data_IF_396014576673
#
_entry.id   IF_396014576673
#
_cell.length_a   1.000
_cell.length_b   1.000
_cell.length_c   1.000
_cell.angle_alpha   90.00
_cell.angle_beta   90.00
_cell.angle_gamma   90.00
#
_symmetry.space_group_name_H-M   'P 1'
#
loop_
_entity.id
_entity.type
_entity.pdbx_description
1 polymer ?
#
# COMPACT_ATOMS: atom_id res chain seq x y z
N UNK A 1 -1.03 9.09 -22.90
CA UNK A 1 0.08 7.81 -22.39
C UNK A 1 -0.13 6.26 -22.48
N UNK A 2 0.03 5.53 -23.41
CA UNK A 2 -0.72 4.01 -23.16
C UNK A 2 -0.38 3.68 -22.00
N UNK A 3 -0.54 3.71 -21.03
CA UNK A 3 -0.53 3.74 -19.26
C UNK A 3 -0.59 1.94 -19.46
N UNK A 4 0.66 1.64 -19.23
CA UNK A 4 1.34 -0.35 -18.91
C UNK A 4 1.08 -0.34 -17.52
N UNK A 5 -0.28 -0.51 -16.87
CA UNK A 5 -0.91 -0.93 -15.67
C UNK A 5 0.16 -1.94 -15.13
N UNK A 6 0.86 -1.81 -13.62
CA UNK A 6 1.35 -2.72 -13.53
C UNK A 6 0.43 -3.69 -13.09
N UNK A 7 1.20 -5.14 -13.80
CA UNK A 7 0.41 -6.44 -13.79
C UNK A 7 0.16 -6.66 -12.57
N UNK A 8 -0.39 -7.83 -11.78
CA UNK A 8 -0.50 -8.47 -10.74
C UNK A 8 0.66 -9.10 -10.12
N UNK A 9 1.28 -9.79 -11.14
CA UNK A 9 2.28 -10.42 -11.53
C UNK A 9 3.27 -9.65 -10.58
N UNK A 10 3.36 -8.53 -10.81
CA UNK A 10 4.76 -7.40 -10.37
C UNK A 10 4.44 -7.18 -8.57
N UNK A 11 3.36 -7.48 -7.76
CA UNK A 11 3.00 -7.64 -6.62
C UNK A 11 3.33 -8.84 -5.97
N UNK A 12 3.40 -9.43 -6.42
CA UNK A 12 3.09 -11.13 -6.39
C UNK A 12 4.78 -11.84 -6.11
N UNK A 13 5.42 -10.74 -5.83
CA UNK A 13 6.91 -11.05 -5.50
C UNK A 13 7.19 -11.04 -3.90
N UNK A 14 8.68 -10.87 -3.69
CA UNK A 14 8.90 -10.68 -2.62
C UNK A 14 8.27 -9.15 -1.96
N UNK A 15 8.43 -8.92 -0.67
CA UNK A 15 7.70 -7.84 -0.73
C UNK A 15 9.11 -6.62 -0.85
N UNK A 16 10.16 -6.62 -0.21
CA UNK A 16 11.52 -6.12 -0.03
C UNK A 16 11.58 -5.72 -1.54
N UNK A 17 11.40 -6.84 -2.55
CA UNK A 17 11.96 -6.52 -4.19
C UNK A 17 10.33 -5.12 -4.80
N UNK A 18 9.27 -5.66 -4.72
CA UNK A 18 8.27 -4.51 -4.81
C UNK A 18 8.41 -3.50 -4.15
N UNK A 19 8.92 -3.07 -3.05
CA UNK A 19 9.25 -1.94 -2.30
C UNK A 19 9.79 -0.78 -2.84
N UNK A 20 11.15 -1.65 -3.47
CA UNK A 20 12.15 -0.88 -4.50
C UNK A 20 11.79 -0.70 -5.56
N UNK A 21 11.09 -1.52 -6.40
CA UNK A 21 10.49 -1.33 -7.93
C UNK A 21 9.76 -0.30 -7.57
N UNK A 22 8.80 -0.28 -6.49
CA UNK A 22 7.75 0.93 -6.70
C UNK A 22 8.18 2.53 -6.76
N UNK A 23 9.32 2.29 -6.49
CA UNK A 23 9.81 3.77 -5.81
C UNK A 23 10.28 4.54 -7.36
N UNK A 24 9.60 5.68 -7.77
CA UNK A 24 9.79 5.75 -9.32
C UNK A 24 8.55 5.56 -10.38
N UNK A 25 7.57 4.67 -10.09
CA UNK A 25 6.15 4.31 -10.51
C UNK A 25 5.64 5.23 -9.66
N UNK A 26 3.96 5.27 -10.93
CA UNK A 26 3.14 6.53 -10.61
C UNK A 26 1.90 5.70 -9.42
N UNK A 27 1.68 6.08 -8.56
CA UNK A 27 0.15 6.33 -7.96
C UNK A 27 -1.04 6.81 -8.68
N UNK A 28 -1.80 6.06 -9.49
CA UNK A 28 -2.91 7.12 -10.02
C UNK A 28 -4.14 6.76 -9.76
N UNK A 29 -4.64 7.67 -9.17
CA UNK A 29 -6.17 7.37 -8.85
C UNK A 29 -7.57 8.89 -8.92
N UNK A 30 -8.14 8.04 -9.71
CA UNK A 30 -9.44 9.26 -10.24
C UNK A 30 -8.26 10.18 -11.44
N UNK A 31 -8.67 11.46 -11.37
CA UNK A 31 -7.73 12.34 -11.99
C UNK A 31 -6.40 13.11 -11.62
N UNK A 32 -6.11 12.45 -10.15
CA UNK A 32 -4.89 12.25 -10.05
C UNK A 32 -3.92 11.81 -10.26
N UNK A 33 -1.95 11.63 -9.93
CA UNK A 33 -1.15 10.99 -10.17
C UNK A 33 -0.07 11.57 -9.62
N UNK A 34 0.90 10.69 -8.96
CA UNK A 34 2.16 11.14 -8.51
C UNK A 34 3.04 10.09 -8.81
N UNK A 35 4.50 10.34 -8.67
CA UNK A 35 5.42 9.50 -8.54
C UNK A 35 5.68 9.06 -7.52
N UNK A 36 5.76 7.93 -7.24
CA UNK A 36 6.33 7.74 -5.86
C UNK A 36 7.57 7.71 -5.05
N UNK A 37 7.64 8.37 -4.38
CA UNK A 37 9.14 8.73 -3.82
C UNK A 37 9.54 7.99 -2.66
N UNK A 38 8.69 7.73 -1.97
CA UNK A 38 8.65 6.98 -0.33
C UNK A 38 8.13 5.58 -0.47
N UNK A 39 8.71 5.23 0.52
CA UNK A 39 7.42 3.51 0.52
C UNK A 39 8.23 2.76 1.73
N UNK A 40 7.46 2.32 2.66
CA UNK A 40 8.19 1.47 3.74
C UNK A 40 7.15 -0.23 3.90
N UNK A 41 7.98 -0.99 3.93
CA UNK A 41 7.59 -2.49 3.71
C UNK A 41 7.72 -2.96 5.18
N UNK A 42 6.18 -3.99 5.29
CA UNK A 42 6.10 -4.85 6.22
C UNK A 42 6.24 -6.56 5.52
N UNK A 43 6.65 -7.04 6.57
CA UNK A 43 6.73 -8.15 6.51
C UNK A 43 6.51 -9.43 7.34
N UNK A 44 5.03 -10.32 7.00
CA UNK A 44 4.98 -11.26 7.27
C UNK A 44 4.64 -11.20 9.08
N UNK A 45 4.71 -11.74 9.53
CA UNK A 45 4.18 -11.85 11.57
C UNK A 45 5.18 -11.83 12.44
N UNK A 46 7.12 -12.19 12.07
CA UNK A 46 8.02 -11.80 12.26
C UNK A 46 8.18 -10.33 12.51
N UNK A 47 7.91 -9.63 11.40
CA UNK A 47 7.90 -8.12 11.46
C UNK A 47 6.94 -7.48 12.82
N UNK A 48 7.53 -7.48 14.05
CA UNK A 48 6.54 -7.02 15.20
C UNK A 48 6.06 -5.43 14.89
N UNK A 49 6.49 -4.70 13.96
CA UNK A 49 6.10 -3.25 13.13
C UNK A 49 4.80 -3.37 12.53
N UNK A 50 4.58 -4.37 11.61
CA UNK A 50 3.54 -5.08 11.03
C UNK A 50 2.22 -5.61 11.83
N UNK A 51 1.16 -4.81 11.24
CA UNK A 51 -0.49 -5.51 11.95
C UNK A 51 -0.47 -6.55 11.78
N UNK A 52 -0.03 -7.57 11.32
CA UNK A 52 0.11 -9.22 11.11
C UNK A 52 0.70 -10.00 12.40
N UNK A 53 1.22 -8.90 12.99
CA UNK A 53 2.24 -9.44 14.30
C UNK A 53 1.53 -10.05 15.11
N UNK A 54 0.14 -9.67 15.55
CA UNK A 54 -0.27 -10.06 16.18
C UNK A 54 -1.54 -11.66 15.94
N UNK A 55 -1.29 -11.66 14.69
CA UNK A 55 -1.90 -12.75 13.53
C UNK A 55 -3.53 -12.35 12.99
N UNK A 56 -3.73 -12.49 12.24
CA UNK A 56 -5.05 -12.31 11.09
C UNK A 56 -6.67 -11.90 12.36
N UNK A 57 -6.91 -10.66 11.96
CA UNK A 57 -7.90 -10.05 12.07
C UNK A 57 -9.04 -9.63 10.93
N UNK A 58 -10.27 -9.04 12.00
CA UNK A 58 -10.85 -8.48 10.51
C UNK A 58 -10.34 -7.27 9.64
N UNK A 59 -9.76 -6.47 10.61
CA UNK A 59 -8.97 -5.28 10.25
C UNK A 59 -7.97 -5.66 9.04
N UNK A 60 -7.08 -6.98 9.41
CA UNK A 60 -5.82 -7.04 8.62
C UNK A 60 -5.87 -7.84 7.72
N UNK A 61 -7.26 -8.32 7.27
CA UNK A 61 -7.51 -9.73 6.60
C UNK A 61 -7.23 -9.58 5.25
N UNK A 62 -6.94 -8.25 4.75
CA UNK A 62 -6.57 -7.72 3.66
C UNK A 62 -5.36 -8.13 3.35
N UNK A 63 -4.37 -7.97 4.34
CA UNK A 63 -2.63 -8.40 4.30
C UNK A 63 -2.74 -9.75 3.75
N UNK A 64 -3.30 -10.43 4.27
CA UNK A 64 -3.49 -11.98 4.02
C UNK A 64 -3.98 -12.67 2.52
N UNK A 65 -4.46 -11.40 1.43
CA UNK A 65 -4.91 -11.51 0.31
C UNK A 65 -3.82 -11.70 -0.84
N UNK A 66 -3.83 -12.36 -1.90
CA UNK A 66 -2.57 -12.36 -2.71
C UNK A 66 -2.30 -10.67 -2.96
N UNK A 67 -0.77 -10.50 -3.51
CA UNK A 67 -0.35 -9.52 -4.09
C UNK A 67 -1.27 -8.35 -4.77
N UNK A 68 -1.42 -7.01 -4.49
CA UNK A 68 -2.00 -6.33 -5.32
C UNK A 68 -3.13 -5.71 -5.30
N UNK A 69 -3.95 -5.78 -3.40
CA UNK A 69 -4.96 -5.04 -3.37
C UNK A 69 -4.79 -4.16 -2.59
N UNK A 70 -5.39 -3.03 -2.19
CA UNK A 70 -5.03 -1.69 -1.53
C UNK A 70 -5.40 -2.42 0.15
N UNK A 71 -4.75 -2.14 0.54
CA UNK A 71 -4.76 -1.98 2.01
C UNK A 71 -5.16 -0.77 3.02
N UNK A 72 -5.96 -0.21 3.04
CA UNK A 72 -6.24 1.06 4.00
C UNK A 72 -6.72 0.77 4.87
N UNK A 73 -6.18 1.74 6.53
CA UNK A 73 -7.30 1.51 8.05
C UNK A 73 -6.54 2.87 7.94
N UNK A 74 -7.40 3.45 8.82
CA UNK A 74 -7.79 4.13 10.05
C UNK A 74 -6.58 4.13 10.97
N UNK A 75 -5.80 5.62 10.95
CA UNK A 75 -4.73 5.67 12.03
C UNK A 75 -4.86 7.12 13.18
N UNK A 76 -5.21 6.74 14.09
CA UNK A 76 -5.39 7.74 15.47
C UNK A 76 -6.83 8.66 15.40
N UNK A 77 -7.61 7.30 14.51
CA UNK A 77 -9.07 8.34 14.30
C UNK A 77 -9.04 9.18 13.53
N UNK A 78 -7.98 9.63 12.69
CA UNK A 78 -7.94 10.84 11.69
C UNK A 78 -7.85 10.54 10.51
N UNK A 79 -6.88 10.11 10.29
CA UNK A 79 -5.92 9.74 8.92
C UNK A 79 -5.83 8.13 8.63
N UNK A 80 -6.18 8.80 7.06
CA UNK A 80 -5.82 7.04 6.44
C UNK A 80 -4.54 6.69 5.89
N UNK A 81 -4.68 5.42 6.26
CA UNK A 81 -2.97 4.75 5.18
C UNK A 81 -3.49 3.94 4.04
N UNK A 82 -2.72 4.25 2.72
CA UNK A 82 -2.63 3.15 1.72
C UNK A 82 -1.65 2.53 1.86
N UNK A 83 -1.73 1.10 1.72
CA UNK A 83 -1.08 0.06 1.46
C UNK A 83 -1.20 -0.65 0.21
N UNK A 84 -0.38 -1.52 -0.44
CA UNK A 84 -0.34 -2.31 -1.11
C UNK A 84 0.04 -3.42 -0.70
N UNK A 85 -0.94 -5.00 -1.02
CA UNK A 85 -0.15 -6.43 -0.30
C UNK A 85 0.54 -6.31 -1.90
N UNK A 86 1.13 -7.68 -0.79
CA UNK A 86 1.94 -8.14 -1.45
C UNK A 86 2.65 -10.17 -1.70
N UNK A 87 3.62 -10.83 -2.31
CA UNK A 87 3.72 -12.49 -1.89
C UNK A 87 2.30 -12.82 -2.34
N UNK A 88 2.18 -13.85 -1.89
CA UNK A 88 1.21 -15.09 -1.74
C UNK A 88 0.19 -14.96 -1.30
N UNK A 89 -1.04 -15.46 -1.38
CA UNK A 89 -1.75 -15.43 -0.93
C UNK A 89 -1.49 -15.78 0.50
N UNK A 90 -2.17 -15.56 1.68
CA UNK A 90 -1.89 -16.77 3.32
C UNK A 90 -0.60 -15.90 3.86
N UNK A 91 0.44 -15.30 3.25
CA UNK A 91 1.31 -14.53 3.44
C UNK A 91 0.71 -13.17 3.99
N UNK A 92 1.34 -12.92 5.54
CA UNK A 92 0.72 -11.84 5.37
C UNK A 92 1.84 -9.99 5.16
N UNK A 93 1.87 -9.87 3.77
CA UNK A 93 2.85 -8.45 3.90
C UNK A 93 2.09 -7.54 3.27
N UNK A 94 2.80 -6.07 3.33
CA UNK A 94 2.32 -4.98 2.30
C UNK A 94 3.58 -4.02 3.09
N UNK A 95 2.63 -2.61 1.35
CA UNK A 95 4.03 -1.70 1.12
C UNK A 95 3.27 -0.71 1.50
N UNK A 96 3.44 0.37 2.04
CA UNK A 96 2.73 1.85 2.78
C UNK A 96 3.37 2.34 1.74
N UNK A 97 2.77 3.21 1.26
CA UNK A 97 2.84 4.51 0.23
C UNK A 97 2.97 6.04 1.18
N UNK A 98 4.07 5.95 1.13
CA UNK A 98 4.44 7.32 2.36
C UNK A 98 4.21 8.73 1.51
N UNK A 99 5.29 8.81 0.16
CA UNK A 99 4.96 10.18 -0.38
C UNK A 99 4.92 9.80 -1.71
N UNK A 100 4.37 10.94 -2.23
CA UNK A 100 4.39 10.82 -3.83
C UNK A 100 5.28 12.22 -4.04
N UNK A 101 6.06 12.76 -5.48
CA UNK A 101 6.89 14.14 -5.63
C UNK A 101 5.41 15.49 -6.01
N UNK A 102 4.77 15.32 -4.90
CA UNK A 102 3.69 16.22 -4.65
C UNK A 102 3.89 16.82 -3.35
N UNK A 103 4.50 18.04 -2.88
CA UNK A 103 4.63 18.51 -1.53
C UNK A 103 3.06 18.47 -0.52
N UNK A 104 1.88 18.64 -1.30
CA UNK A 104 0.54 18.60 -0.57
C UNK A 104 0.61 16.53 0.01
N UNK A 105 1.38 15.70 -0.30
CA UNK A 105 0.95 14.33 -0.38
C UNK A 105 2.66 13.44 -0.40
N UNK A 106 3.62 14.16 0.67
CA UNK A 106 4.56 13.79 1.38
C UNK A 106 4.72 13.43 2.72
N UNK A 107 3.27 12.23 2.98
CA UNK A 107 3.34 11.63 4.17
C UNK A 107 2.04 10.81 4.09
N UNK A 108 1.59 10.16 4.39
CA UNK A 108 0.80 9.17 3.94
C UNK A 108 -0.27 9.44 4.13
N UNK A 109 -0.87 10.49 5.83
CA UNK A 109 -2.33 10.77 5.54
C UNK A 109 -2.46 11.64 4.66
N UNK A 110 -1.55 12.57 4.33
CA UNK A 110 -1.39 13.34 3.41
C UNK A 110 -2.04 13.24 2.05
N UNK A 111 -1.24 12.13 1.98
CA UNK A 111 -1.05 11.42 0.49
C UNK A 111 -2.77 10.74 0.39
N UNK A 112 -2.87 9.94 1.01
CA UNK A 112 -4.60 9.81 1.14
C UNK A 112 -5.51 11.37 0.91
N UNK A 113 -5.30 11.77 1.89
CA UNK A 113 -5.95 13.00 1.51
C UNK A 113 -6.18 13.68 0.38
N UNK A 114 -5.09 13.61 -0.01
CA UNK A 114 -4.85 14.38 -1.66
C UNK A 114 -5.32 13.48 -2.03
N UNK A 115 -5.58 12.13 -2.73
CA UNK A 115 -6.04 11.80 -3.99
C UNK A 115 -7.57 11.11 -2.97
N UNK A 116 -7.86 11.68 -2.14
CA UNK A 116 -9.53 11.36 -1.59
C UNK A 116 -9.47 9.66 -1.27
N UNK A 117 -8.31 8.88 -0.71
CA UNK A 117 -8.43 7.71 -0.80
C UNK A 117 -8.82 7.70 0.97
N UNK A 118 -10.25 6.74 1.62
CA UNK A 118 -10.33 6.40 2.68
C UNK A 118 -10.49 4.71 2.36
N UNK A 119 -11.11 4.31 3.78
CA UNK A 119 -11.32 3.28 4.08
C UNK A 119 -12.67 1.94 3.15
N UNK A 120 -13.04 2.50 2.67
CA UNK A 120 -14.06 2.53 1.36
C UNK A 120 -13.61 1.68 0.22
N UNK A 121 -12.25 2.18 -0.17
CA UNK A 121 -11.21 1.62 -1.17
C UNK A 121 -10.58 0.58 -0.28
N UNK A 122 -11.07 0.26 0.38
CA UNK A 122 -10.10 -1.32 1.35
C UNK A 122 -10.44 -2.40 0.61
N UNK A 123 -9.55 -3.62 -0.02
CA UNK A 123 -9.82 -4.50 -0.53
C UNK A 123 -10.10 -4.24 -2.18
N UNK A 124 -9.70 -3.24 -2.72
CA UNK A 124 -9.81 -3.07 -3.71
C UNK A 124 -8.91 -3.99 -4.34
#
# INVERSE_FOLDING_TARGET
>A
MSQNILKRSFYTRPTWEVARDLLGKYLVFKSKAGKITEVEAYIGQDDKACHAAGGKTKRNEVMFMKGGYAYVYLIYGLYHCLNVTTEKAGFPSAILIRAIDNPQANGPGKLCRYFGITRAHNGL
#
